data_IF_727498890156
#
_entry.id   IF_727498890156
#
_cell.length_a   1.000
_cell.length_b   1.000
_cell.length_c   1.000
_cell.angle_alpha   90.00
_cell.angle_beta   90.00
_cell.angle_gamma   90.00
#
_symmetry.space_group_name_H-M   'P 1'
#
loop_
_entity.id
_entity.type
_entity.pdbx_description
1 polymer ?
#
# COMPACT_ATOMS: atom_id res chain seq x y z
N UNK A 1 -39.60 -27.27 2.32
CA UNK A 1 -38.53 -26.70 2.73
C UNK A 1 -37.95 -27.18 1.19
N UNK A 2 -37.44 -27.78 0.43
CA UNK A 2 -36.69 -28.10 -0.29
C UNK A 2 -37.19 -26.84 -1.60
N UNK A 3 -37.88 -26.16 -2.02
CA UNK A 3 -37.88 -24.86 -3.14
C UNK A 3 -37.53 -23.89 -2.11
N UNK A 4 -37.05 -23.72 -0.70
CA UNK A 4 -36.63 -22.60 0.01
C UNK A 4 -34.84 -22.35 0.25
N UNK A 5 -34.51 -23.76 0.06
CA UNK A 5 -33.31 -24.27 0.29
C UNK A 5 -32.85 -23.74 -1.04
N UNK A 6 -33.60 -24.39 -2.28
CA UNK A 6 -33.01 -24.13 -3.36
C UNK A 6 -33.14 -22.50 -3.94
N UNK A 7 -33.85 -21.89 -3.34
CA UNK A 7 -34.10 -20.53 -3.96
C UNK A 7 -32.66 -19.79 -2.96
N UNK A 8 -32.34 -20.02 -1.52
CA UNK A 8 -31.58 -19.37 -1.11
C UNK A 8 -29.73 -19.83 -1.59
N UNK A 9 -29.87 -21.55 -2.43
CA UNK A 9 -28.50 -21.91 -2.46
C UNK A 9 -28.56 -21.49 -4.21
N UNK A 10 -29.14 -20.81 -4.71
CA UNK A 10 -29.73 -20.18 -5.95
C UNK A 10 -28.84 -18.79 -5.69
N UNK A 11 -29.48 -18.04 -4.79
CA UNK A 11 -28.98 -16.43 -4.78
C UNK A 11 -27.64 -16.49 -4.01
N UNK A 12 -26.80 -17.82 -3.28
CA UNK A 12 -25.55 -17.71 -2.74
C UNK A 12 -24.86 -17.85 -3.82
N UNK A 13 -25.52 -18.49 -4.80
CA UNK A 13 -24.69 -19.13 -6.73
C UNK A 13 -24.42 -17.43 -7.01
N UNK A 14 -25.31 -17.61 -7.52
CA UNK A 14 -25.82 -16.12 -8.35
C UNK A 14 -24.73 -14.78 -7.62
N UNK A 15 -24.57 -14.86 -6.08
CA UNK A 15 -23.77 -13.45 -5.60
C UNK A 15 -21.87 -13.85 -5.39
N UNK A 16 -21.81 -15.39 -5.28
CA UNK A 16 -20.24 -15.98 -5.49
C UNK A 16 -20.46 -15.86 -7.14
N UNK A 17 -20.65 -15.82 -8.27
CA UNK A 17 -20.79 -15.78 -9.43
C UNK A 17 -20.16 -14.19 -10.07
N UNK A 18 -21.20 -13.22 -8.93
CA UNK A 18 -21.40 -11.78 -9.45
C UNK A 18 -19.75 -11.88 -8.56
N UNK A 19 -19.17 -12.08 -7.74
CA UNK A 19 -17.99 -11.28 -6.94
C UNK A 19 -16.68 -12.19 -7.90
N UNK A 20 -16.60 -13.09 -8.34
CA UNK A 20 -15.33 -13.91 -9.19
C UNK A 20 -15.22 -13.12 -10.70
N UNK A 21 -16.93 -12.48 -11.11
CA UNK A 21 -16.64 -11.83 -12.32
C UNK A 21 -15.90 -10.58 -11.83
N UNK A 22 -16.00 -9.65 -10.51
CA UNK A 22 -15.97 -8.37 -10.59
C UNK A 22 -14.16 -8.54 -10.06
N UNK A 23 -13.87 -9.81 -9.51
CA UNK A 23 -12.39 -9.74 -8.89
C UNK A 23 -11.72 -10.32 -10.07
N UNK A 24 -12.12 -10.93 -11.48
CA UNK A 24 -11.33 -10.69 -12.64
C UNK A 24 -11.11 -9.80 -13.23
N UNK A 25 -12.28 -9.16 -13.27
CA UNK A 25 -12.90 -7.22 -13.91
C UNK A 25 -11.33 -6.71 -13.65
N UNK A 26 -11.59 -6.67 -11.85
CA UNK A 26 -10.57 -5.78 -11.35
C UNK A 26 -9.51 -5.91 -11.62
N UNK A 27 -8.88 -7.65 -11.60
CA UNK A 27 -7.46 -8.27 -11.37
C UNK A 27 -6.98 -7.51 -13.24
N UNK A 28 -8.25 -7.93 -14.59
CA UNK A 28 -7.36 -7.70 -15.76
C UNK A 28 -7.19 -6.10 -15.84
N UNK A 29 -8.27 -4.96 -14.87
CA UNK A 29 -8.20 -3.24 -14.67
C UNK A 29 -6.44 -3.27 -14.27
N UNK A 30 -6.42 -3.71 -12.66
CA UNK A 30 -5.12 -3.33 -11.90
C UNK A 30 -4.10 -3.81 -11.99
N UNK A 31 -4.20 -5.20 -12.68
CA UNK A 31 -2.81 -5.43 -12.64
C UNK A 31 -2.19 -5.20 -14.40
N UNK A 32 -3.26 -5.70 -14.94
CA UNK A 32 -2.98 -5.74 -16.51
C UNK A 32 -2.52 -4.53 -17.22
N UNK A 33 -3.85 -3.92 -17.23
CA UNK A 33 -4.46 -3.10 -18.05
C UNK A 33 -3.51 -1.56 -17.63
N UNK A 34 -4.15 -1.24 -16.53
CA UNK A 34 -3.00 0.28 -15.44
C UNK A 34 -1.79 -0.25 -15.78
N UNK A 35 -0.86 -1.22 -15.38
CA UNK A 35 0.47 -0.76 -15.32
C UNK A 35 0.72 -0.86 -16.43
N UNK A 36 0.11 -1.77 -17.46
CA UNK A 36 0.70 -1.86 -18.92
C UNK A 36 0.97 -0.21 -19.89
N UNK A 37 -0.24 0.49 -19.39
CA UNK A 37 -0.97 1.83 -19.87
C UNK A 37 0.70 2.67 -19.07
N UNK A 38 0.61 2.77 -17.70
CA UNK A 38 1.63 3.58 -17.28
C UNK A 38 3.17 2.87 -18.02
N UNK A 39 3.31 1.98 -18.01
CA UNK A 39 5.16 1.34 -18.76
C UNK A 39 4.81 1.80 -20.48
N UNK A 40 3.84 1.98 -20.80
CA UNK A 40 4.07 2.61 -21.96
C UNK A 40 3.61 3.95 -21.53
N UNK A 41 3.57 4.44 -21.25
CA UNK A 41 3.55 6.18 -21.16
C UNK A 41 5.35 6.59 -20.41
N UNK A 42 5.65 6.18 -19.62
CA UNK A 42 7.00 6.02 -19.17
C UNK A 42 8.12 5.38 -20.45
N UNK A 43 7.63 4.46 -20.77
CA UNK A 43 8.68 3.81 -22.00
C UNK A 43 8.84 5.33 -23.06
N UNK A 44 7.98 6.06 -23.23
CA UNK A 44 8.08 6.67 -24.70
C UNK A 44 7.62 8.25 -24.05
N UNK A 45 8.33 8.65 -23.27
CA UNK A 45 8.01 10.25 -22.93
C UNK A 45 9.13 11.29 -23.06
N UNK A 46 9.87 10.50 -23.72
CA UNK A 46 11.32 11.36 -24.60
C UNK A 46 11.30 12.03 -25.92
N UNK A 47 10.02 10.87 -26.88
CA UNK A 47 10.05 11.80 -28.02
C UNK A 47 8.16 11.57 -28.66
N UNK A 48 7.38 11.93 -27.53
CA UNK A 48 6.09 12.23 -27.84
C UNK A 48 5.20 13.55 -27.66
N UNK A 49 4.88 14.16 -28.76
CA UNK A 49 4.19 15.45 -29.37
C UNK A 49 3.14 15.07 -27.49
N UNK A 50 3.06 16.44 -27.52
CA UNK A 50 2.67 16.85 -25.98
C UNK A 50 1.20 16.40 -26.09
N UNK A 51 0.62 16.70 -27.30
CA UNK A 51 -0.96 16.09 -27.70
C UNK A 51 -0.82 14.61 -27.06
N UNK A 52 -0.16 13.81 -27.49
CA UNK A 52 -0.13 11.87 -27.15
C UNK A 52 0.12 11.49 -25.72
N UNK A 53 0.94 12.82 -24.70
CA UNK A 53 1.18 12.48 -23.49
C UNK A 53 -0.25 12.67 -22.46
N UNK A 54 -0.92 14.18 -23.18
CA UNK A 54 -1.92 14.60 -22.77
C UNK A 54 -3.42 13.69 -23.34
N UNK A 55 -3.42 12.97 -24.33
CA UNK A 55 -4.12 11.52 -24.27
C UNK A 55 -3.81 10.22 -23.54
N UNK A 56 -2.41 10.22 -23.25
CA UNK A 56 -2.61 8.82 -22.12
C UNK A 56 -2.61 9.16 -20.56
N UNK A 57 -2.42 10.50 -20.27
CA UNK A 57 -2.70 11.03 -19.46
C UNK A 57 -4.31 10.95 -19.28
N UNK A 58 -5.29 11.63 -19.79
CA UNK A 58 -6.95 11.60 -19.91
C UNK A 58 -7.00 9.98 -20.05
N UNK A 59 -6.24 9.04 -20.49
CA UNK A 59 -7.20 7.50 -20.71
C UNK A 59 -6.60 6.50 -19.24
N UNK A 60 -5.42 7.60 -18.63
CA UNK A 60 -5.30 6.93 -17.29
C UNK A 60 -6.26 7.46 -16.14
N UNK A 61 -6.51 8.55 -16.12
CA UNK A 61 -7.96 9.05 -15.98
C UNK A 61 -8.99 8.44 -15.70
N UNK A 62 -9.58 8.41 -17.28
CA UNK A 62 -10.72 7.34 -17.61
C UNK A 62 -10.59 6.43 -17.27
N UNK A 63 -9.34 5.74 -17.06
CA UNK A 63 -9.48 3.92 -16.68
C UNK A 63 -9.48 4.03 -14.94
N UNK A 64 -9.05 4.64 -13.95
CA UNK A 64 -9.27 5.18 -12.94
C UNK A 64 -10.69 5.43 -12.29
N UNK A 65 -11.38 6.15 -13.44
CA UNK A 65 -12.45 6.26 -13.10
C UNK A 65 -13.46 5.53 -13.38
N UNK A 66 -13.32 4.31 -14.53
CA UNK A 66 -14.11 3.48 -14.47
C UNK A 66 -14.00 2.21 -13.19
N UNK A 67 -12.80 2.29 -13.18
CA UNK A 67 -12.07 0.87 -12.34
C UNK A 67 -13.10 1.27 -10.27
N UNK A 68 -12.85 2.90 -10.36
CA UNK A 68 -14.07 3.60 -9.53
C UNK A 68 -15.99 2.98 -9.33
N UNK A 69 -15.62 3.32 -10.69
CA UNK A 69 -16.90 3.23 -10.71
C UNK A 69 -17.82 1.53 -10.87
N UNK A 70 -16.64 1.20 -11.47
CA UNK A 70 -16.73 -0.90 -10.74
C UNK A 70 -16.82 -1.14 -9.41
N UNK A 71 -15.90 -0.42 -8.55
CA UNK A 71 -16.13 -0.73 -7.62
C UNK A 71 -17.24 -0.66 -6.50
N UNK A 72 -17.87 1.08 -7.03
CA UNK A 72 -18.86 1.44 -6.17
C UNK A 72 -20.02 0.62 -6.73
N UNK A 73 -20.37 0.36 -7.61
CA UNK A 73 -21.55 -0.61 -8.09
C UNK A 73 -21.25 -1.97 -7.62
N UNK A 74 -20.19 -2.54 -7.70
CA UNK A 74 -19.85 -3.80 -6.68
C UNK A 74 -20.74 -3.82 -5.60
N UNK A 75 -20.41 -2.72 -4.64
CA UNK A 75 -20.00 -2.07 -3.61
C UNK A 75 -21.97 -2.15 -2.98
N UNK A 76 -22.81 -1.48 -4.13
CA UNK A 76 -24.29 -1.86 -4.13
C UNK A 76 -24.70 -3.21 -3.86
N UNK A 77 -23.92 -4.06 -4.99
CA UNK A 77 -24.15 -4.90 -5.26
C UNK A 77 -24.04 -6.23 -3.95
N UNK A 78 -23.40 -6.30 -2.96
CA UNK A 78 -23.01 -6.55 -1.82
C UNK A 78 -24.29 -6.16 -0.75
N UNK A 79 -24.46 -5.22 -0.68
CA UNK A 79 -25.62 -4.04 0.02
C UNK A 79 -26.84 -4.83 -0.09
N UNK A 80 -27.00 -5.44 -1.90
CA UNK A 80 -28.72 -6.74 -1.36
C UNK A 80 -28.45 -7.85 -0.92
N UNK A 81 -27.50 -7.99 -0.93
CA UNK A 81 -27.03 -9.70 -0.08
C UNK A 81 -26.93 -9.42 1.05
N UNK A 82 -26.68 -7.76 2.12
CA UNK A 82 -26.92 -7.78 3.13
C UNK A 82 -28.39 -7.64 3.91
N UNK A 83 -28.62 -7.38 3.05
CA UNK A 83 -30.68 -7.38 2.97
C UNK A 83 -31.08 -8.31 2.87
N UNK A 84 -31.08 -9.13 2.11
CA UNK A 84 -31.47 -10.79 1.74
C UNK A 84 -30.87 -11.85 2.99
N UNK A 85 -29.66 -11.54 3.85
CA UNK A 85 -29.23 -12.33 4.74
C UNK A 85 -30.35 -11.80 6.22
N UNK A 86 -30.71 -10.41 6.35
CA UNK A 86 -31.43 -10.33 7.23
C UNK A 86 -33.18 -10.63 7.16
N UNK A 87 -33.30 -10.42 6.30
CA UNK A 87 -34.51 -11.85 5.79
C UNK A 87 -34.96 -13.06 6.35
N UNK A 88 -33.55 -13.58 5.79
CA UNK A 88 -33.33 -14.79 6.33
C UNK A 88 -33.38 -15.37 7.97
N UNK A 89 -32.68 -14.04 8.41
CA UNK A 89 -32.85 -14.25 9.68
C UNK A 89 -34.13 -14.00 10.29
N UNK A 90 -34.66 -13.02 9.86
CA UNK A 90 -36.14 -13.18 10.46
C UNK A 90 -37.47 -14.01 9.89
N UNK A 91 -36.67 -15.32 8.85
CA UNK A 91 -37.63 -16.03 8.88
C UNK A 91 -37.70 -17.11 10.11
N UNK A 92 -36.06 -17.47 10.28
CA UNK A 92 -35.31 -18.45 11.36
C UNK A 92 -35.71 -18.35 12.57
N UNK A 93 -35.94 -16.73 12.81
CA UNK A 93 -36.66 -16.78 13.98
C UNK A 93 -37.92 -17.49 14.91
N UNK A 94 -39.03 -17.89 13.71
CA UNK A 94 -40.39 -18.28 13.65
C UNK A 94 -40.62 -19.66 13.85
N UNK A 95 -39.51 -20.58 13.89
CA UNK A 95 -40.00 -22.13 14.25
C UNK A 95 -39.39 -22.59 15.33
N UNK A 96 -40.14 -22.58 16.36
CA UNK A 96 -39.85 -23.94 17.85
C UNK A 96 -40.15 -25.21 17.66
N UNK A 97 -38.60 -26.18 18.14
CA UNK A 97 -38.69 -27.11 19.06
C UNK A 97 -37.48 -28.34 18.24
N UNK A 98 -37.71 -28.76 16.97
CA UNK A 98 -36.92 -29.11 16.45
C UNK A 98 -35.22 -28.24 15.93
N UNK A 99 -35.26 -27.20 16.91
CA UNK A 99 -34.61 -25.66 16.45
C UNK A 99 -33.58 -25.14 17.22
N UNK A 100 -32.97 -26.11 18.23
CA UNK A 100 -31.60 -26.10 19.05
C UNK A 100 -30.94 -26.36 18.55
N UNK A 101 -30.48 -27.55 17.99
CA UNK A 101 -29.44 -27.56 17.04
C UNK A 101 -29.17 -26.91 15.66
N UNK A 102 -30.43 -26.46 14.89
CA UNK A 102 -30.55 -25.77 13.57
C UNK A 102 -30.24 -24.58 13.93
N UNK A 103 -30.90 -24.21 14.89
CA UNK A 103 -30.34 -22.73 15.83
C UNK A 103 -28.82 -22.76 15.73
N UNK A 104 -28.32 -23.30 16.73
CA UNK A 104 -26.53 -23.52 16.83
C UNK A 104 -26.46 -23.40 15.33
N UNK A 105 -26.57 -24.66 14.45
CA UNK A 105 -25.87 -24.46 12.86
C UNK A 105 -26.32 -22.49 12.57
N UNK A 106 -27.49 -22.70 12.34
CA UNK A 106 -27.84 -21.33 11.86
C UNK A 106 -27.13 -19.59 12.63
N UNK A 107 -26.76 -20.17 13.71
CA UNK A 107 -25.94 -19.28 14.20
C UNK A 107 -24.51 -19.36 13.93
N UNK A 108 -24.14 -20.21 14.07
CA UNK A 108 -22.58 -20.56 13.23
C UNK A 108 -22.32 -20.22 11.98
N UNK A 109 -23.19 -20.23 11.29
CA UNK A 109 -23.51 -20.12 9.70
C UNK A 109 -23.41 -18.16 10.01
N UNK A 110 -24.24 -17.79 10.27
CA UNK A 110 -24.36 -16.39 10.59
C UNK A 110 -22.88 -16.04 11.19
N UNK A 111 -22.93 -16.27 12.31
CA UNK A 111 -21.43 -15.94 12.42
C UNK A 111 -20.04 -15.79 11.61
N UNK A 112 -20.30 -17.05 10.41
CA UNK A 112 -18.83 -17.01 9.50
C UNK A 112 -19.75 -16.09 8.70
N UNK A 113 -20.84 -15.52 8.09
CA UNK A 113 -21.08 -14.38 7.22
C UNK A 113 -20.75 -13.16 7.68
N UNK A 114 -20.77 -13.06 8.97
CA UNK A 114 -21.32 -12.13 9.44
C UNK A 114 -19.10 -11.61 9.46
N UNK A 115 -18.26 -12.89 9.94
CA UNK A 115 -16.81 -12.86 9.53
C UNK A 115 -16.66 -12.35 7.94
N UNK A 116 -17.10 -13.62 7.34
CA UNK A 116 -16.57 -12.79 5.94
C UNK A 116 -17.37 -11.35 5.21
N UNK A 117 -18.13 -10.59 5.53
CA UNK A 117 -18.49 -9.80 5.44
C UNK A 117 -17.93 -8.64 6.14
N UNK A 118 -17.22 -8.87 7.38
CA UNK A 118 -16.20 -7.59 7.61
C UNK A 118 -15.33 -7.66 7.39
N UNK A 119 -14.61 -9.13 6.70
CA UNK A 119 -13.61 -9.30 5.59
C UNK A 119 -13.16 -8.34 4.36
N UNK A 120 -14.31 -8.91 3.67
CA UNK A 120 -14.97 -8.00 2.30
C UNK A 120 -15.35 -6.57 2.37
N UNK A 121 -15.66 -6.03 3.91
CA UNK A 121 -16.09 -4.46 4.11
C UNK A 121 -13.89 -3.66 4.25
N UNK A 122 -13.45 -4.84 5.34
CA UNK A 122 -12.06 -4.58 5.21
C UNK A 122 -11.11 -4.18 3.84
N UNK A 123 -11.28 -5.10 3.16
CA UNK A 123 -10.56 -5.54 1.86
C UNK A 123 -10.72 -4.39 0.63
N UNK A 124 -12.54 -4.02 0.58
CA UNK A 124 -12.76 -2.76 0.38
C UNK A 124 -12.63 -1.42 0.43
N UNK A 125 -12.43 -1.40 1.65
CA UNK A 125 -11.66 -0.20 2.31
C UNK A 125 -10.41 0.21 2.09
N UNK A 126 -9.50 -1.03 2.42
CA UNK A 126 -8.16 -0.73 1.87
C UNK A 126 -7.87 -1.22 0.09
N UNK A 127 -8.69 -1.07 -0.49
CA UNK A 127 -8.90 -1.07 -1.97
C UNK A 127 -9.02 0.62 -2.16
N UNK A 128 -9.90 1.08 -1.45
CA UNK A 128 -10.40 2.65 -1.68
C UNK A 128 -9.27 3.03 -0.78
N UNK A 129 -9.01 3.27 -0.25
CA UNK A 129 -7.53 4.10 0.02
C UNK A 129 -6.32 3.84 -0.31
N UNK A 130 -6.25 2.45 -1.28
CA UNK A 130 -5.10 2.84 -2.21
C UNK A 130 -5.65 3.40 -3.39
N UNK A 131 -6.85 3.59 -3.97
CA UNK A 131 -7.02 3.86 -5.12
C UNK A 131 -6.73 5.26 -4.91
N UNK A 132 -7.41 5.96 -3.50
CA UNK A 132 -7.65 7.20 -3.32
C UNK A 132 -5.27 8.04 -3.13
N UNK A 133 -4.97 7.14 -2.68
CA UNK A 133 -3.22 7.07 -2.42
C UNK A 133 -2.57 7.23 -3.74
N UNK A 134 -3.10 6.59 -4.67
CA UNK A 134 -2.54 5.98 -6.08
C UNK A 134 -2.89 7.58 -7.00
N UNK A 135 -4.11 8.32 -6.83
CA UNK A 135 -4.47 9.01 -7.38
C UNK A 135 -3.94 10.43 -6.67
N UNK A 136 -3.55 10.35 -5.66
CA UNK A 136 -2.69 11.69 -5.13
C UNK A 136 -1.44 11.51 -5.48
N UNK A 137 -0.95 10.32 -5.11
CA UNK A 137 0.50 10.61 -5.69
C UNK A 137 0.33 10.54 -7.67
N UNK A 138 0.00 10.17 -8.13
CA UNK A 138 -0.62 10.65 -9.41
C UNK A 138 -0.65 12.16 -9.70
N UNK A 139 -1.54 12.74 -9.00
CA UNK A 139 -1.25 14.16 -9.12
C UNK A 139 -0.13 15.29 -8.56
N UNK A 140 0.60 14.07 -7.80
CA UNK A 140 1.64 14.58 -7.24
C UNK A 140 3.06 14.90 -8.25
N UNK A 141 2.73 13.13 -9.40
CA UNK A 141 3.56 13.38 -10.28
C UNK A 141 3.71 13.74 -11.27
N UNK A 142 2.37 14.26 -11.83
CA UNK A 142 1.48 15.45 -12.81
C UNK A 142 2.16 16.80 -12.52
N UNK A 143 1.79 17.21 -11.16
CA UNK A 143 2.12 18.33 -10.47
C UNK A 143 3.41 18.71 -10.53
N UNK A 144 4.25 18.29 -10.16
CA UNK A 144 5.85 18.61 -10.38
C UNK A 144 6.63 18.12 -11.92
N UNK A 145 6.26 16.57 -12.24
CA UNK A 145 6.54 16.22 -13.77
C UNK A 145 6.16 17.42 -14.46
N UNK A 146 5.21 18.03 -14.70
CA UNK A 146 4.91 19.10 -15.62
C UNK A 146 5.65 20.29 -15.44
N UNK A 147 6.39 20.49 -14.09
CA UNK A 147 6.78 21.76 -14.67
C UNK A 147 6.25 22.66 -14.08
N UNK A 148 5.28 22.68 -13.00
CA UNK A 148 4.32 24.20 -12.92
C UNK A 148 4.21 24.96 -11.73
N UNK A 149 5.42 23.84 -10.94
CA UNK A 149 5.91 24.66 -9.34
C UNK A 149 7.40 24.32 -9.66
N UNK A 150 8.38 24.54 -8.72
CA UNK A 150 9.76 24.44 -8.48
C UNK A 150 9.65 23.13 -7.89
N UNK A 151 10.61 22.34 -8.33
CA UNK A 151 11.21 21.15 -7.77
C UNK A 151 10.62 20.88 -6.52
N UNK A 152 9.87 19.98 -5.95
CA UNK A 152 9.87 19.59 -4.22
C UNK A 152 11.29 18.94 -3.91
N UNK A 153 11.50 19.67 -2.63
CA UNK A 153 12.56 19.16 -1.93
C UNK A 153 12.28 18.00 -1.46
N UNK A 154 13.44 16.86 -1.32
CA UNK A 154 13.66 15.33 -1.21
C UNK A 154 12.44 14.80 0.41
N UNK A 155 12.64 16.10 1.32
CA UNK A 155 11.74 15.74 2.71
C UNK A 155 10.26 16.41 2.05
N UNK A 156 9.76 17.16 1.34
CA UNK A 156 8.71 17.51 0.96
C UNK A 156 7.81 16.09 0.33
N UNK A 157 8.78 15.85 -0.47
CA UNK A 157 8.01 14.14 -1.40
C UNK A 157 7.58 13.68 -0.51
N UNK A 158 8.63 13.16 0.43
CA UNK A 158 8.50 12.12 1.59
C UNK A 158 7.60 12.38 2.29
N UNK A 159 7.45 13.39 2.89
CA UNK A 159 6.27 14.03 3.43
C UNK A 159 5.01 13.95 3.23
N UNK A 160 4.80 14.03 2.26
CA UNK A 160 3.57 14.17 1.49
C UNK A 160 2.91 12.64 1.27
N UNK A 161 3.79 11.93 0.30
CA UNK A 161 3.73 11.30 0.20
C UNK A 161 3.52 9.77 1.39
N UNK A 162 3.62 10.09 2.49
CA UNK A 162 3.59 9.60 3.39
C UNK A 162 2.56 9.95 4.68
N UNK A 163 1.67 10.81 4.20
CA UNK A 163 1.25 11.87 5.66
C UNK A 163 -0.35 11.20 5.00
N UNK A 164 -0.31 10.84 3.94
CA UNK A 164 -1.41 10.07 3.88
C UNK A 164 -1.54 8.89 4.32
N UNK A 165 -0.44 7.79 4.07
CA UNK A 165 -0.39 6.14 5.21
C UNK A 165 -0.35 6.70 6.63
N UNK A 166 0.13 7.58 7.92
CA UNK A 166 -0.08 8.07 8.42
C UNK A 166 -1.62 8.52 8.98
N UNK A 167 -2.23 9.17 8.47
CA UNK A 167 -3.50 10.01 8.11
C UNK A 167 -4.90 8.58 8.64
N UNK A 168 -4.37 7.80 7.62
CA UNK A 168 -4.81 6.50 7.16
C UNK A 168 -4.55 4.79 8.57
N UNK A 169 -3.42 4.84 8.99
CA UNK A 169 -2.89 3.85 10.03
C UNK A 169 -3.71 3.51 10.68
N UNK A 170 -5.18 4.05 11.26
CA UNK A 170 -5.49 3.19 12.16
C UNK A 170 -6.47 2.03 11.34
N UNK A 171 -7.23 2.75 10.20
CA UNK A 171 -7.78 2.16 9.53
C UNK A 171 -6.59 0.53 8.46
N UNK A 172 -5.86 1.53 8.02
CA UNK A 172 -5.04 0.36 7.26
C UNK A 172 -4.25 -0.82 8.36
N UNK A 173 -3.85 -0.40 9.62
CA UNK A 173 -3.00 -1.48 10.47
C UNK A 173 -4.06 -1.56 11.39
N UNK A 174 -4.96 -1.13 11.54
CA UNK A 174 -5.78 -1.51 13.25
C UNK A 174 -4.92 -0.47 14.17
N UNK A 175 -4.12 0.66 13.79
CA UNK A 175 -3.17 1.46 15.12
C UNK A 175 -4.12 2.35 15.64
N UNK A 176 -4.94 2.03 16.40
CA UNK A 176 -5.92 2.79 17.26
C UNK A 176 -5.70 3.15 18.49
N UNK A 177 -5.19 2.48 19.40
CA UNK A 177 -4.50 2.61 20.57
C UNK A 177 -3.51 3.05 20.67
N UNK A 178 -3.61 4.25 21.75
CA UNK A 178 -2.74 4.89 22.51
C UNK A 178 -1.98 4.54 23.12
N UNK A 179 -1.46 3.41 23.49
CA UNK A 179 -0.61 2.66 23.81
C UNK A 179 0.22 2.10 23.05
N UNK A 180 -0.32 1.45 21.80
CA UNK A 180 0.95 1.06 20.68
C UNK A 180 1.69 1.84 20.07
N UNK A 181 3.11 1.19 20.68
CA UNK A 181 3.96 1.69 20.02
C UNK A 181 4.50 1.97 18.43
N UNK A 182 4.35 2.60 17.99
CA UNK A 182 4.52 2.29 16.19
C UNK A 182 5.48 3.62 15.31
N UNK A 183 6.46 3.35 14.50
CA UNK A 183 6.89 3.98 14.04
C UNK A 183 6.44 3.66 12.18
N UNK A 184 7.01 4.81 11.67
CA UNK A 184 7.11 4.63 10.11
C UNK A 184 8.56 5.27 9.56
N UNK A 185 8.92 4.95 9.04
CA UNK A 185 10.75 5.30 8.64
C UNK A 185 10.89 5.22 7.21
N UNK A 186 11.50 6.26 6.47
CA UNK A 186 11.99 6.31 5.26
C UNK A 186 13.53 6.55 5.18
N UNK A 187 14.47 5.58 5.16
CA UNK A 187 15.90 5.55 4.74
C UNK A 187 16.27 5.94 3.53
N UNK A 188 17.01 6.40 2.96
CA UNK A 188 17.75 6.71 1.83
C UNK A 188 19.43 6.13 1.89
N UNK A 189 19.43 5.54 0.76
CA UNK A 189 21.49 5.09 0.51
C UNK A 189 21.77 6.31 0.49
N UNK A 190 22.89 6.67 1.26
CA UNK A 190 24.28 7.44 0.27
C UNK A 190 25.16 6.19 0.19
N UNK A 191 25.78 6.51 -1.23
CA UNK A 191 26.65 6.05 -1.64
C UNK A 191 28.41 6.03 -1.46
N UNK A 192 28.30 7.40 -0.72
CA UNK A 192 29.85 7.77 0.09
C UNK A 192 30.17 7.26 1.40
N UNK A 193 29.20 6.80 2.31
CA UNK A 193 29.08 6.81 3.26
C UNK A 193 28.93 5.22 2.81
N UNK A 194 28.05 4.27 2.34
CA UNK A 194 27.61 2.74 2.35
C UNK A 194 26.88 2.79 3.34
N UNK A 195 26.05 3.65 3.65
CA UNK A 195 24.69 3.56 5.27
C UNK A 195 23.61 3.94 4.35
N UNK A 196 22.64 3.44 5.03
CA UNK A 196 20.87 3.46 5.12
C UNK A 196 20.33 4.83 5.90
N UNK A 197 20.69 6.32 5.54
CA UNK A 197 20.69 6.89 6.54
C UNK A 197 18.64 7.62 6.73
N UNK A 198 18.52 8.25 8.39
CA UNK A 198 17.10 7.91 8.36
C UNK A 198 16.63 9.55 7.86
N UNK A 199 15.94 9.55 6.51
CA UNK A 199 15.51 11.12 6.24
C UNK A 199 14.25 11.45 6.67
N UNK A 200 13.17 10.44 7.13
CA UNK A 200 11.83 10.89 7.38
C UNK A 200 11.42 10.17 8.76
N UNK A 201 10.62 10.50 9.50
CA UNK A 201 10.62 9.17 10.37
C UNK A 201 8.83 10.09 10.81
N UNK A 202 7.79 9.10 11.17
CA UNK A 202 6.59 9.56 12.12
C UNK A 202 6.66 8.42 13.03
N UNK A 203 6.03 9.09 14.13
CA UNK A 203 6.61 7.87 15.90
C UNK A 203 5.12 8.05 16.20
N UNK A 204 4.78 7.14 17.39
CA UNK A 204 4.23 7.27 18.15
C UNK A 204 4.95 8.05 19.07
N UNK A 205 4.05 9.46 20.44
CA UNK A 205 4.80 10.03 21.01
C UNK A 205 5.16 9.14 22.28
N UNK A 206 5.06 8.21 22.57
CA UNK A 206 5.76 7.55 23.77
C UNK A 206 6.86 6.12 23.40
N UNK A 207 6.81 6.63 22.09
CA UNK A 207 8.07 5.52 21.08
C UNK A 207 9.38 5.59 21.83
N UNK A 208 10.25 4.87 22.73
CA UNK A 208 11.44 5.33 23.38
C UNK A 208 12.23 5.74 22.68
N UNK A 209 12.40 5.34 21.41
CA UNK A 209 13.49 5.90 19.98
C UNK A 209 13.33 7.44 19.59
N UNK A 210 14.28 8.18 20.04
CA UNK A 210 14.44 10.07 18.82
C UNK A 210 13.73 9.93 17.95
N UNK A 211 13.66 11.17 17.69
CA UNK A 211 12.88 12.13 16.41
C UNK A 211 13.61 11.22 15.51
N UNK A 212 15.06 11.81 15.08
CA UNK A 212 15.48 10.62 13.71
C UNK A 212 16.36 9.48 14.60
N UNK A 213 15.58 8.52 13.10
CA UNK A 213 16.12 6.72 13.25
C UNK A 213 17.73 6.55 13.10
N UNK A 214 17.82 5.38 13.30
CA UNK A 214 19.13 5.17 13.32
C UNK A 214 19.74 5.10 11.65
N UNK A 215 20.79 4.98 11.67
CA UNK A 215 21.72 4.61 10.23
C UNK A 215 22.08 3.08 9.84
N UNK A 216 21.95 2.97 9.56
CA UNK A 216 21.83 0.83 9.03
C UNK A 216 23.21 0.86 7.72
N UNK A 217 23.85 -0.13 7.90
CA UNK A 217 24.83 -0.64 7.03
C UNK A 217 23.57 -1.52 6.24
N UNK A 218 24.48 -1.82 4.73
CA UNK A 218 23.93 -3.10 3.84
C UNK A 218 23.87 -3.94 4.23
N UNK A 219 22.67 -4.69 4.32
CA UNK A 219 22.44 -6.11 4.88
C UNK A 219 22.27 -6.17 6.74
N UNK A 220 22.68 -5.34 7.13
CA UNK A 220 22.51 -5.13 8.48
C UNK A 220 20.40 -4.56 8.93
N UNK A 221 20.43 -5.05 10.46
CA UNK A 221 18.86 -5.17 10.48
C UNK A 221 17.79 -5.32 9.22
N UNK A 222 16.68 -5.69 9.51
CA UNK A 222 16.00 -5.65 8.91
C UNK A 222 15.72 -4.43 7.65
N UNK A 223 16.07 -3.54 7.90
CA UNK A 223 16.15 -2.30 7.04
C UNK A 223 17.23 -2.71 5.59
N UNK A 224 18.43 -2.61 6.49
CA UNK A 224 19.55 -3.08 5.38
C UNK A 224 19.76 -4.09 4.53
N UNK A 225 18.87 -5.46 5.18
CA UNK A 225 18.20 -6.45 4.90
C UNK A 225 17.92 -6.64 3.18
N UNK A 226 16.40 -5.53 3.42
CA UNK A 226 15.27 -5.58 2.70
C UNK A 226 16.52 -4.44 1.56
N UNK A 227 17.35 -4.06 2.01
CA UNK A 227 17.94 -3.04 0.56
C UNK A 227 18.89 -4.03 0.00
N UNK A 228 19.55 -4.83 0.65
CA UNK A 228 20.73 -5.51 -0.10
C UNK A 228 20.19 -6.36 -0.48
N UNK A 229 18.88 -7.73 -0.21
CA UNK A 229 18.21 -8.36 -1.09
C UNK A 229 16.94 -7.77 -2.24
N UNK A 230 17.08 -6.53 -2.11
CA UNK A 230 16.18 -5.92 -3.03
C UNK A 230 14.70 -6.53 -3.20
N UNK A 231 13.77 -7.24 -1.77
CA UNK A 231 12.97 -7.43 -1.47
C UNK A 231 12.32 -6.85 -0.03
N UNK A 232 11.06 -7.11 -0.46
CA UNK A 232 10.73 -6.88 1.12
C UNK A 232 10.14 -7.79 2.16
N UNK A 233 11.08 -7.20 3.18
CA UNK A 233 11.20 -8.43 4.41
C UNK A 233 9.61 -7.24 5.20
N UNK A 234 8.83 -8.92 5.57
CA UNK A 234 7.34 -8.73 6.46
C UNK A 234 7.54 -9.78 7.73
N UNK A 235 7.36 -9.22 8.94
CA UNK A 235 6.58 -10.25 10.22
C UNK A 235 5.85 -10.02 10.67
N UNK A 236 5.34 -10.34 11.20
CA UNK A 236 3.95 -10.34 12.26
C UNK A 236 4.59 -10.52 13.42
N UNK A 237 5.99 -11.49 14.10
CA UNK A 237 6.47 -11.68 14.96
C UNK A 237 8.00 -11.29 15.23
N UNK A 238 8.58 -11.01 15.13
CA UNK A 238 10.00 -11.04 15.63
C UNK A 238 10.75 -11.84 16.58
N UNK A 239 9.95 -12.25 17.67
CA UNK A 239 10.40 -13.57 18.08
C UNK A 239 10.89 -14.88 17.73
N UNK A 240 10.21 -14.93 16.52
CA UNK A 240 10.27 -16.46 15.51
C UNK A 240 11.40 -16.14 14.94
N UNK A 241 12.17 -17.50 14.79
CA UNK A 241 13.34 -17.18 14.63
C UNK A 241 14.03 -17.09 13.25
N UNK A 242 13.22 -16.96 12.53
CA UNK A 242 12.99 -16.42 10.86
C UNK A 242 13.23 -15.12 10.75
N UNK A 243 12.63 -14.23 11.89
CA UNK A 243 12.50 -13.16 12.02
C UNK A 243 13.43 -12.07 12.89
N UNK A 244 14.13 -12.85 14.07
CA UNK A 244 15.09 -12.75 14.57
C UNK A 244 16.26 -12.67 14.22
N UNK A 245 16.55 -13.63 12.76
CA UNK A 245 17.82 -13.48 12.44
C UNK A 245 17.58 -12.34 11.89
N UNK A 246 16.68 -11.67 10.97
CA UNK A 246 16.71 -10.43 10.15
C UNK A 246 16.80 -9.13 10.98
N UNK A 247 16.61 -9.11 12.64
CA UNK A 247 17.04 -8.24 13.00
C UNK A 247 18.27 -8.18 14.01
N UNK A 248 19.23 -9.52 13.47
CA UNK A 248 20.48 -9.55 14.09
C UNK A 248 21.21 -8.61 13.63
N UNK A 249 21.94 -7.60 14.42
CA UNK A 249 22.38 -5.73 14.28
C UNK A 249 23.54 -6.38 15.49
N UNK A 250 24.46 -5.62 15.04
CA UNK A 250 26.07 -5.62 16.72
C UNK A 250 25.63 -5.14 17.50
N UNK A 251 26.18 -5.24 18.74
CA UNK A 251 25.97 -4.95 19.83
C UNK A 251 25.57 -3.47 20.02
N UNK A 252 26.13 -2.25 19.52
CA UNK A 252 26.08 -1.10 19.22
C UNK A 252 24.85 -0.27 18.96
N UNK A 253 24.41 -1.05 17.72
CA UNK A 253 23.04 -0.52 17.83
C UNK A 253 21.69 -1.27 17.83
N UNK A 254 22.11 -2.61 18.96
CA UNK A 254 21.13 -2.68 19.58
C UNK A 254 20.36 -1.94 21.15
N UNK A 255 19.14 -1.84 21.18
CA UNK A 255 19.06 -1.10 22.53
C UNK A 255 18.04 -1.70 23.41
N UNK A 256 18.45 -1.56 24.87
CA UNK A 256 17.15 -2.53 25.47
C UNK A 256 15.64 -2.86 25.74
N UNK A 257 15.15 -1.30 24.16
CA UNK A 257 13.73 -1.02 24.17
C UNK A 257 13.74 -2.05 23.00
N UNK A 258 14.24 -2.46 22.20
CA UNK A 258 14.29 -2.48 21.21
C UNK A 258 13.38 -3.84 21.25
N UNK A 259 13.28 -4.92 21.78
CA UNK A 259 12.77 -6.33 21.99
C UNK A 259 11.03 -6.26 22.45
N UNK A 260 10.96 -4.85 23.35
CA UNK A 260 9.82 -4.83 23.80
C UNK A 260 9.13 -3.90 22.62
N UNK A 261 9.48 -3.16 21.61
CA UNK A 261 9.26 -2.07 20.96
C UNK A 261 8.73 -2.21 19.29
N UNK A 262 9.37 -3.22 18.81
CA UNK A 262 10.08 -3.30 17.23
C UNK A 262 9.27 -5.75 17.70
N UNK A 263 8.05 -5.55 17.39
CA UNK A 263 7.53 -6.79 17.89
C UNK A 263 7.14 -7.23 16.34
N UNK A 264 6.52 -6.43 15.45
CA UNK A 264 6.32 -6.33 14.12
C UNK A 264 6.48 -5.38 13.35
N UNK A 265 7.45 -6.21 12.04
CA UNK A 265 7.51 -4.75 10.91
C UNK A 265 7.40 -5.18 9.40
N UNK A 266 7.53 -4.00 9.13
CA UNK A 266 7.16 -4.34 7.23
C UNK A 266 8.35 -3.46 7.03
N UNK A 267 9.04 -3.77 5.75
CA UNK A 267 10.41 -2.80 5.30
C UNK A 267 9.94 -3.19 3.63
N UNK A 268 9.69 -2.30 3.26
CA UNK A 268 9.89 -1.95 1.38
C UNK A 268 11.12 -1.07 1.22
N UNK A 269 11.96 -2.10 -0.33
CA UNK A 269 13.10 -1.16 -1.18
C UNK A 269 12.08 -0.23 -1.89
N UNK A 270 12.61 1.16 -1.55
CA UNK A 270 12.46 2.31 -2.37
C UNK A 270 13.10 2.35 -4.28
N UNK A 271 12.93 1.81 -5.35
CA UNK A 271 13.52 1.74 -6.01
C UNK A 271 12.88 1.01 -7.23
N UNK A 272 13.23 0.68 -8.45
CA UNK A 272 12.67 0.25 -9.49
C UNK A 272 12.61 -1.23 -9.04
N UNK A 273 11.78 -1.78 -9.43
CA UNK A 273 11.72 -3.88 -9.29
C UNK A 273 12.49 -4.75 -10.29
N UNK A 274 13.40 -3.48 -11.14
CA UNK A 274 14.11 -4.17 -12.41
C UNK A 274 15.46 -4.36 -11.82
N UNK A 275 15.82 -5.97 -12.29
CA UNK A 275 16.97 -6.68 -11.53
C UNK A 275 18.28 -6.05 -12.06
N UNK A 276 18.45 -4.99 -12.09
CA UNK A 276 20.03 -4.20 -12.36
C UNK A 276 20.14 -3.43 -11.18
N UNK A 277 19.49 -2.96 -11.29
CA UNK A 277 19.90 -1.23 -9.96
C UNK A 277 19.65 -1.62 -8.74
N UNK A 278 20.48 -0.85 -7.82
CA UNK A 278 20.31 -1.00 -6.70
C UNK A 278 19.05 -0.29 -6.14
N UNK A 279 18.20 -0.46 -4.67
CA UNK A 279 17.00 0.59 -4.50
C UNK A 279 17.55 2.03 -3.88
N UNK A 280 17.10 2.41 -4.28
CA UNK A 280 17.10 4.20 -3.90
C UNK A 280 17.82 3.93 -2.31
N UNK A 281 16.69 3.72 -1.15
CA UNK A 281 16.37 3.54 -0.34
C UNK A 281 15.53 2.40 0.33
N UNK A 282 14.75 2.36 1.40
CA UNK A 282 13.93 1.69 2.33
C UNK A 282 12.50 2.65 2.78
N UNK A 283 11.65 2.05 2.83
CA UNK A 283 10.59 2.13 3.32
C UNK A 283 10.24 1.35 4.56
N UNK A 284 9.72 1.91 5.95
CA UNK A 284 9.64 0.89 7.09
C UNK A 284 8.42 1.23 7.55
N UNK A 285 7.98 0.13 8.61
CA UNK A 285 6.76 0.36 9.50
C UNK A 285 6.97 -0.89 10.54
N UNK A 286 7.02 -0.07 11.28
CA UNK A 286 7.36 -1.15 12.57
C UNK A 286 6.28 -1.02 13.80
N UNK A 287 6.09 -1.99 14.62
CA UNK A 287 5.09 -2.22 16.11
C UNK A 287 5.50 -2.87 17.15
N UNK A 288 5.01 -2.38 18.49
CA UNK A 288 5.38 -3.57 19.19
C UNK A 288 3.81 -4.55 19.46
N UNK A 289 3.32 -4.16 18.91
CA UNK A 289 1.92 -5.35 18.33
C UNK A 289 1.84 -6.27 17.60
N UNK A 290 2.36 -8.12 17.98
CA UNK A 290 2.19 -9.01 17.23
C UNK A 290 1.25 -9.17 16.35
N UNK A 291 1.73 -9.58 14.91
CA UNK A 291 0.15 -9.61 13.92
C UNK A 291 0.10 -8.56 13.54
N UNK A 292 0.40 -7.15 13.48
CA UNK A 292 -0.05 -6.31 12.57
C UNK A 292 0.27 -6.12 11.84
N UNK A 293 1.47 -6.72 10.90
CA UNK A 293 1.55 -6.64 9.66
C UNK A 293 2.05 -7.84 8.91
N UNK A 294 1.34 -8.36 7.76
CA UNK A 294 1.44 -9.02 6.80
C UNK A 294 1.48 -8.57 5.35
N UNK A 295 1.24 -9.35 4.53
CA UNK A 295 1.30 -9.13 2.98
C UNK A 295 0.28 -8.33 2.46
N UNK A 296 -0.58 -9.11 3.22
CA UNK A 296 -2.13 -8.43 2.45
C UNK A 296 -2.26 -7.14 3.35
N UNK A 297 -2.48 -6.68 4.50
CA UNK A 297 -2.28 -5.24 4.99
C UNK A 297 -1.23 -4.00 4.57
N UNK A 298 0.29 -4.66 4.42
CA UNK A 298 1.34 -3.86 3.54
C UNK A 298 1.54 -3.57 2.42
N UNK A 299 0.42 -3.77 1.38
CA UNK A 299 0.61 -3.82 0.32
C UNK A 299 0.55 -1.65 -0.08
N UNK A 300 -0.24 -1.42 0.56
CA UNK A 300 -0.29 -0.08 0.65
C UNK A 300 1.39 1.01 1.22
N UNK A 301 2.16 0.34 1.60
CA UNK A 301 3.16 0.48 2.35
C UNK A 301 4.20 0.43 1.14
N UNK A 302 3.87 -1.03 0.04
CA UNK A 302 4.78 -1.39 -1.45
C UNK A 302 4.23 -0.29 -2.19
N UNK A 303 3.20 0.23 -2.31
CA UNK A 303 2.67 0.90 -3.30
C UNK A 303 3.20 2.62 -3.42
N UNK A 304 3.71 3.09 -1.70
CA UNK A 304 4.16 4.22 -1.21
C UNK A 304 5.21 4.05 -1.24
N UNK A 305 6.29 2.76 -1.31
CA UNK A 305 7.72 2.96 -1.70
C UNK A 305 7.86 2.87 -3.20
N UNK A 306 7.02 2.51 -3.96
CA UNK A 306 6.99 3.10 -5.84
C UNK A 306 7.11 4.37 -6.06
N UNK A 307 5.82 4.91 -5.06
CA UNK A 307 5.46 6.34 -5.38
C UNK A 307 7.01 7.33 -5.05
N UNK A 308 7.31 7.19 -3.81
CA UNK A 308 8.89 7.43 -3.09
C UNK A 308 9.75 7.72 -4.46
N UNK A 309 10.05 6.25 -4.82
CA UNK A 309 10.74 5.90 -5.97
C UNK A 309 10.79 7.09 -7.13
N UNK A 310 9.50 6.90 -7.33
CA UNK A 310 9.31 7.57 -8.81
C UNK A 310 9.33 8.94 -8.98
N UNK A 311 9.03 9.99 -7.61
CA UNK A 311 8.76 11.28 -7.39
C UNK A 311 10.53 11.78 -7.16
N UNK A 312 11.23 10.71 -6.23
CA UNK A 312 12.66 11.02 -6.08
C UNK A 312 13.20 10.76 -7.73
N UNK A 313 13.08 9.95 -8.45
CA UNK A 313 13.85 10.04 -9.81
C UNK A 313 13.23 10.67 -10.52
N UNK A 314 12.26 11.29 -10.76
CA UNK A 314 11.28 12.60 -11.48
C UNK A 314 12.25 13.68 -11.00
N UNK A 315 12.32 13.96 -9.73
CA UNK A 315 13.04 15.43 -9.32
C UNK A 315 14.42 15.48 -9.27
N UNK A 316 15.03 14.19 -9.36
CA UNK A 316 16.75 14.01 -9.86
C UNK A 316 16.70 14.27 -10.75
N UNK A 317 16.07 13.92 -11.91
CA UNK A 317 16.03 13.85 -13.54
C UNK A 317 15.82 15.51 -13.77
N UNK A 318 15.06 15.94 -13.43
CA UNK A 318 14.13 17.46 -13.23
C UNK A 318 15.70 18.75 -13.09
N UNK A 319 16.70 18.25 -11.21
CA UNK A 319 17.88 18.99 -11.26
C UNK A 319 18.41 18.80 -12.29
N UNK A 320 19.54 17.89 -12.86
CA UNK A 320 19.97 17.50 -13.86
C UNK A 320 19.88 18.29 -14.95
N UNK A 321 18.53 17.85 -15.77
CA UNK A 321 18.13 18.98 -16.34
C UNK A 321 18.22 20.61 -16.70
N UNK A 322 17.71 21.24 -15.11
CA UNK A 322 17.47 22.69 -15.16
C UNK A 322 19.28 22.94 -14.63
N UNK A 323 19.92 22.30 -14.22
CA UNK A 323 21.64 22.29 -14.55
C UNK A 323 22.04 22.48 -15.64
N UNK A 324 21.54 21.91 -16.70
CA UNK A 324 22.14 21.94 -18.39
C UNK A 324 21.66 23.35 -19.01
N UNK A 325 22.22 24.38 -18.34
CA UNK A 325 21.69 25.83 -18.96
C UNK A 325 21.78 25.34 -20.86
N UNK A 326 21.11 25.80 -21.51
CA UNK A 326 21.27 25.28 -22.94
C UNK A 326 22.43 26.00 -23.41
N UNK A 327 23.03 25.42 -24.32
CA UNK A 327 24.39 26.19 -24.71
C UNK A 327 24.58 27.87 -25.15
N UNK A 328 24.90 28.62 -24.82
CA UNK A 328 24.93 30.11 -25.12
C UNK A 328 25.31 29.95 -26.29
N UNK A 329 24.25 30.45 -26.94
CA UNK A 329 24.40 30.43 -28.66
C UNK A 329 25.68 31.15 -28.44
N UNK A 330 26.38 30.29 -29.20
CA UNK A 330 27.69 30.47 -29.44
C UNK A 330 27.20 32.18 -30.24
N UNK A 331 28.30 33.39 -29.82
CA UNK A 331 27.81 34.53 -31.23
C UNK A 331 28.70 34.18 -32.66
N UNK A 332 27.99 33.54 -33.36
CA UNK A 332 28.04 32.94 -35.16
C UNK A 332 28.10 34.69 -35.31
N UNK A 333 29.58 35.34 -34.89
CA UNK A 333 30.07 36.40 -35.00
C UNK A 333 31.64 36.44 -35.18
N UNK A 334 32.08 35.86 -36.35
CA UNK A 334 33.39 36.21 -37.13
C UNK A 334 33.46 35.38 -38.37
#
# INVERSE_FOLDING_TARGET
MDQHIERITAVARRAAHADDRLRRGMTLHLVILFPTLIALITAFTDDWPAAAVAAAVMLSVASALVAGFIVHTASQGTARVYFDALDLKQIADSRSLAHTEEMIRATTAIRRKDDDLHHANTFLEILSFQSKADLLWMNMVLHHGCQVHPAPTLLEITDEAMKFVVAQRAVLFGMKSSIELFDFAVYLHDPDSGQLHNVWRFKHDQHPGGKVGRSWAIGQGHVGKAFADRCSKVTGDTSRPEASALLATTPELTRSYDIATYRAFASFPIGPATAGDAPIGVLTASSNVVDRFDYGNTEVLRHAALALASLIILTQYQTRRGNRLPPSPEADNE
#
